data_IF_238598344225
#
_entry.id   IF_238598344225
#
_cell.length_a   1.000
_cell.length_b   1.000
_cell.length_c   1.000
_cell.angle_alpha   90.00
_cell.angle_beta   90.00
_cell.angle_gamma   90.00
#
_symmetry.space_group_name_H-M   'P 1'
#
loop_
_entity.id
_entity.type
_entity.pdbx_description
1 polymer ?
#
# COMPACT_ATOMS: atom_id res chain seq x y z
N UNK A 1 -13.79 8.54 -3.76
CA UNK A 1 -12.21 9.41 -3.78
C UNK A 1 -10.76 8.08 -3.76
N UNK A 2 -10.06 8.44 -4.19
CA UNK A 2 -8.91 6.92 -4.60
C UNK A 2 -7.65 7.61 -4.25
N UNK A 3 -7.14 6.98 -3.19
CA UNK A 3 -6.21 7.59 -2.33
C UNK A 3 -4.95 6.46 -2.71
N UNK A 4 -3.98 7.14 -3.25
CA UNK A 4 -2.58 5.67 -3.68
C UNK A 4 -1.04 6.10 -3.22
N UNK A 5 -0.63 5.49 -2.32
CA UNK A 5 0.50 5.94 -1.04
C UNK A 5 1.62 5.24 -1.95
N UNK A 6 2.46 5.83 -2.66
CA UNK A 6 3.22 5.74 -3.77
C UNK A 6 4.79 5.84 -2.84
N UNK A 7 5.30 4.38 -2.44
CA UNK A 7 6.44 4.49 -1.34
C UNK A 7 7.58 4.92 -2.45
N UNK A 8 8.11 4.94 -3.29
CA UNK A 8 8.61 4.83 -4.11
C UNK A 8 10.13 4.37 -3.54
N UNK A 9 11.25 4.64 -3.43
CA UNK A 9 12.33 4.13 -2.95
C UNK A 9 12.67 4.67 -1.58
N UNK A 10 11.74 5.19 -0.97
CA UNK A 10 12.16 5.47 0.30
C UNK A 10 12.34 4.45 1.13
N UNK A 11 13.34 4.49 2.35
CA UNK A 11 13.55 3.74 3.28
C UNK A 11 12.61 3.63 4.41
N UNK A 12 11.11 3.44 4.16
CA UNK A 12 10.26 3.03 5.47
C UNK A 12 10.05 1.55 4.97
N UNK A 13 9.13 1.13 6.04
CA UNK A 13 8.69 0.02 6.39
C UNK A 13 7.13 -0.42 5.33
N UNK A 14 7.04 -0.72 4.46
CA UNK A 14 6.32 -1.43 3.55
C UNK A 14 5.14 -2.09 3.96
N UNK A 15 5.46 -2.95 5.08
CA UNK A 15 4.22 -3.39 5.88
C UNK A 15 3.47 -2.52 7.29
N UNK A 16 4.18 -1.94 7.70
CA UNK A 16 3.97 -1.03 8.95
C UNK A 16 2.44 -0.10 7.48
N UNK A 17 3.08 0.67 6.56
CA UNK A 17 1.93 1.67 5.91
C UNK A 17 1.22 0.78 5.29
N UNK A 18 1.66 -0.65 4.92
CA UNK A 18 0.18 -1.23 4.20
C UNK A 18 -0.82 -1.42 4.95
N UNK A 19 -0.41 -2.02 6.46
CA UNK A 19 -1.81 -2.18 7.45
C UNK A 19 -2.34 -1.28 8.02
N UNK A 20 -1.31 -0.06 8.38
CA UNK A 20 -1.89 1.21 8.92
C UNK A 20 -3.34 1.71 7.27
N UNK A 21 -2.73 1.26 5.55
CA UNK A 21 -3.57 2.08 5.11
C UNK A 21 -4.72 0.82 4.66
N UNK A 22 -5.04 -0.16 4.96
CA UNK A 22 -6.08 -0.99 4.97
C UNK A 22 -6.97 -0.80 6.46
N UNK A 23 -6.27 -0.70 7.28
CA UNK A 23 -7.32 -0.05 8.63
C UNK A 23 -7.73 1.20 8.34
N UNK A 24 -7.05 2.20 8.20
CA UNK A 24 -7.63 3.16 7.53
C UNK A 24 -9.16 3.30 6.39
N UNK A 25 -8.96 2.32 5.31
CA UNK A 25 -9.55 2.08 4.21
C UNK A 25 -10.74 1.61 4.92
N UNK A 26 -10.67 0.34 5.77
CA UNK A 26 -11.85 0.27 6.86
C UNK A 26 -12.85 0.90 8.02
N UNK A 27 -12.20 1.94 8.04
CA UNK A 27 -12.87 2.42 9.25
C UNK A 27 -13.33 3.84 8.43
N UNK A 28 -12.61 4.37 7.24
CA UNK A 28 -13.27 5.96 6.67
C UNK A 28 -14.05 5.25 5.38
N UNK A 29 -14.24 3.84 4.63
CA UNK A 29 -14.90 3.63 3.37
C UNK A 29 -14.21 3.93 2.46
N UNK A 30 -13.03 5.24 2.50
CA UNK A 30 -11.95 5.79 1.68
C UNK A 30 -11.22 4.47 0.58
N UNK A 31 -11.54 4.21 -0.36
CA UNK A 31 -10.25 3.12 -1.08
C UNK A 31 -8.86 3.95 -1.94
N UNK A 32 -8.55 2.94 -0.34
CA UNK A 32 -6.50 3.30 -0.27
C UNK A 32 -5.80 2.38 -0.84
N UNK A 33 -5.19 2.59 -1.67
CA UNK A 33 -3.91 1.39 -2.26
C UNK A 33 -2.45 1.89 -1.62
N UNK A 34 -1.29 0.53 -1.63
CA UNK A 34 -0.12 1.29 -2.14
C UNK A 34 0.77 0.49 -2.78
N UNK A 35 1.54 1.38 -3.55
CA UNK A 35 2.55 1.10 -4.02
C UNK A 35 4.35 0.92 -3.71
N UNK A 36 4.33 -0.44 -3.05
CA UNK A 36 5.60 -0.54 -2.80
C UNK A 36 7.06 -0.63 -3.75
N UNK A 37 7.91 -1.21 -3.51
CA UNK A 37 8.81 -1.23 -4.20
C UNK A 37 8.53 -2.32 -5.03
N UNK A 38 9.44 -3.31 -6.29
CA UNK A 38 9.13 -3.82 -6.92
C UNK A 38 9.02 -5.27 -5.91
N UNK A 39 10.24 -5.29 -5.22
CA UNK A 39 10.82 -6.92 -4.63
C UNK A 39 9.39 -7.14 -3.24
N UNK A 40 8.61 -5.45 -2.77
CA UNK A 40 7.70 -6.19 -1.75
C UNK A 40 6.37 -6.24 -2.47
N UNK A 41 6.22 -5.97 -3.61
CA UNK A 41 4.56 -5.96 -3.82
C UNK A 41 4.03 -7.59 -3.65
N UNK A 42 4.85 -8.74 -3.23
CA UNK A 42 3.75 -10.16 -3.10
C UNK A 42 3.64 -9.92 -1.43
N UNK A 43 4.44 -9.29 -0.40
CA UNK A 43 4.35 -9.05 1.17
C UNK A 43 3.95 -7.90 1.04
N UNK A 44 3.29 -6.69 0.38
CA UNK A 44 2.54 -5.98 0.81
C UNK A 44 1.22 -5.95 0.17
N UNK A 45 0.64 -6.98 -0.51
CA UNK A 45 -0.19 -7.84 -1.15
C UNK A 45 -0.89 -8.92 0.04
N UNK A 46 -0.02 -9.64 0.59
CA UNK A 46 -0.47 -10.43 1.59
C UNK A 46 -0.89 -10.02 3.03
N UNK A 47 -0.85 -8.54 3.22
CA UNK A 47 -1.55 -7.53 4.10
C UNK A 47 -3.18 -7.30 3.98
N UNK A 48 -3.66 -7.89 2.69
CA UNK A 48 -5.02 -7.33 2.64
C UNK A 48 -5.25 -5.81 1.74
N UNK A 49 -4.06 -5.45 1.72
CA UNK A 49 -4.41 -4.21 1.30
C UNK A 49 -4.40 -3.96 -0.79
N UNK A 50 -5.21 -3.05 -1.10
CA UNK A 50 -5.34 -2.86 -2.60
C UNK A 50 -3.57 -2.39 -3.00
N UNK A 51 -3.36 -3.19 -3.58
CA UNK A 51 -1.62 -3.49 -4.02
C UNK A 51 -1.42 -2.95 -4.94
N UNK A 52 -0.34 -2.16 -5.74
CA UNK A 52 -0.30 -1.52 -7.29
C UNK A 52 1.57 -1.86 -7.60
N UNK A 53 2.01 -1.67 -8.57
CA UNK A 53 3.25 -1.82 -9.36
C UNK A 53 3.51 -0.19 -9.43
N UNK A 54 4.62 -0.20 -9.48
CA UNK A 54 5.22 1.53 -9.19
C UNK A 54 5.44 1.49 -10.63
N UNK A 55 5.55 0.85 -11.72
CA UNK A 55 5.82 0.92 -13.19
C UNK A 55 5.37 -0.42 -13.44
N UNK A 56 5.69 -0.34 -15.17
CA UNK A 56 6.04 -1.84 -16.09
C UNK A 56 6.84 -1.53 -17.01
#
# INVERSE_FOLDING_TARGET
MFILVNLKAYPCDPIEIATAARDVSEASGARIAVSPQAADVARVADTGVETWAQHV
#
